data_IF_350333777335
#
_entry.id   IF_350333777335
#
_cell.length_a   1.000
_cell.length_b   1.000
_cell.length_c   1.000
_cell.angle_alpha   90.00
_cell.angle_beta   90.00
_cell.angle_gamma   90.00
#
_symmetry.space_group_name_H-M   'P 1'
#
loop_
_entity.id
_entity.type
_entity.pdbx_description
1 polymer ?
#
# COMPACT_ATOMS: atom_id res chain seq x y z
N UNK A 1 8.72 17.83 3.43
CA UNK A 1 8.00 18.65 2.03
C UNK A 1 7.37 17.33 1.76
N UNK A 2 6.12 16.84 1.45
CA UNK A 2 5.41 15.74 0.52
C UNK A 2 5.95 15.88 -0.55
N UNK A 3 6.64 14.59 -0.98
CA UNK A 3 6.88 14.14 -2.68
C UNK A 3 6.72 12.64 -3.16
N UNK A 4 6.66 12.76 -4.38
CA UNK A 4 6.63 11.06 -4.73
C UNK A 4 7.53 10.46 -4.38
N UNK A 5 8.93 10.63 -4.34
CA UNK A 5 9.84 10.20 -3.48
C UNK A 5 9.51 9.81 -2.07
N UNK A 6 9.42 10.46 -0.99
CA UNK A 6 8.87 9.91 0.35
C UNK A 6 7.93 9.30 0.74
N UNK A 7 6.53 9.27 -0.50
CA UNK A 7 5.32 8.24 -0.48
C UNK A 7 5.94 7.27 -1.03
N UNK A 8 7.12 6.73 -1.70
CA UNK A 8 7.44 5.81 -2.48
C UNK A 8 8.14 4.88 -1.24
N UNK A 9 9.05 5.58 -0.32
CA UNK A 9 9.95 5.53 0.89
C UNK A 9 8.90 4.78 1.71
N UNK A 10 7.66 6.00 2.25
CA UNK A 10 7.10 5.51 3.38
C UNK A 10 5.53 4.10 2.96
N UNK A 11 5.51 3.69 1.95
CA UNK A 11 5.11 2.41 1.37
C UNK A 11 5.83 1.52 1.52
N UNK A 12 7.06 1.68 1.44
CA UNK A 12 8.26 0.40 1.10
C UNK A 12 8.50 0.20 2.89
N UNK A 13 8.62 1.25 3.84
CA UNK A 13 8.79 0.91 5.21
C UNK A 13 7.27 0.49 5.49
N UNK A 14 6.11 0.79 5.29
CA UNK A 14 5.23 0.41 5.54
C UNK A 14 5.07 -1.51 5.58
N UNK A 15 5.23 -2.32 4.25
CA UNK A 15 5.32 -3.34 3.84
C UNK A 15 6.24 -4.40 4.25
N UNK A 16 7.28 -3.23 4.53
CA UNK A 16 9.09 -4.20 5.21
C UNK A 16 8.36 -4.32 6.42
N UNK A 17 8.13 -2.56 6.92
CA UNK A 17 7.74 -3.50 8.74
C UNK A 17 6.65 -4.56 9.12
N UNK A 18 5.45 -4.79 8.29
CA UNK A 18 4.56 -5.87 8.31
C UNK A 18 5.30 -7.24 8.12
N UNK A 19 6.04 -7.20 7.28
CA UNK A 19 6.64 -8.82 6.54
C UNK A 19 7.79 -8.74 7.66
N UNK A 20 8.42 -8.17 8.10
CA UNK A 20 9.17 -8.27 8.78
C UNK A 20 8.94 -8.56 10.28
N UNK A 21 7.23 -8.17 10.96
CA UNK A 21 6.68 -8.89 11.75
C UNK A 21 6.05 -9.80 11.90
N UNK A 22 5.93 -10.28 10.49
CA UNK A 22 5.32 -11.80 10.18
C UNK A 22 6.60 -12.80 10.30
N UNK A 23 8.16 -12.47 9.88
CA UNK A 23 8.94 -13.30 9.61
C UNK A 23 9.29 -13.49 11.56
N UNK A 24 9.45 -12.58 12.18
CA UNK A 24 10.00 -12.41 13.80
C UNK A 24 8.79 -13.51 14.83
N UNK A 25 7.28 -13.14 13.72
CA UNK A 25 6.38 -13.91 14.91
C UNK A 25 6.21 -15.32 14.47
N UNK A 26 6.67 -15.60 13.39
CA UNK A 26 7.10 -17.70 12.70
C UNK A 26 8.14 -17.77 13.34
N UNK A 27 9.04 -17.03 13.71
CA UNK A 27 10.22 -17.47 14.02
C UNK A 27 9.89 -17.84 15.65
N UNK A 28 9.58 -16.77 16.38
CA UNK A 28 9.49 -17.03 18.22
C UNK A 28 8.51 -17.82 18.42
N UNK A 29 7.04 -17.96 17.62
CA UNK A 29 6.21 -18.96 18.30
C UNK A 29 6.18 -19.85 17.54
N UNK A 30 5.80 -21.47 18.38
CA UNK A 30 5.97 -22.68 17.70
C UNK A 30 3.87 -22.73 17.24
N UNK A 31 4.30 -23.89 16.29
CA UNK A 31 2.98 -24.12 16.08
C UNK A 31 2.08 -23.26 15.06
N UNK A 32 2.58 -22.51 14.10
CA UNK A 32 2.38 -21.14 12.87
C UNK A 32 2.62 -22.10 11.93
N UNK A 33 1.27 -22.14 11.04
CA UNK A 33 1.11 -22.14 9.82
C UNK A 33 2.08 -21.65 8.63
N UNK A 34 3.31 -22.02 8.45
CA UNK A 34 3.83 -21.67 7.84
C UNK A 34 3.55 -21.36 6.14
N UNK A 35 2.01 -22.02 5.47
CA UNK A 35 1.41 -21.91 4.52
C UNK A 35 0.94 -20.35 4.81
N UNK A 36 0.27 -20.12 5.77
CA UNK A 36 -0.38 -18.80 5.81
C UNK A 36 0.49 -17.73 5.88
N UNK A 37 1.47 -17.79 6.53
CA UNK A 37 2.42 -17.18 6.44
C UNK A 37 3.26 -16.56 5.25
N UNK A 38 3.42 -17.14 4.56
CA UNK A 38 4.16 -17.19 2.98
C UNK A 38 3.33 -16.70 2.34
N UNK A 39 1.26 -17.03 2.35
CA UNK A 39 0.65 -16.49 1.99
C UNK A 39 0.49 -14.82 2.22
N UNK A 40 0.17 -14.54 3.37
CA UNK A 40 0.61 -13.22 3.93
C UNK A 40 1.89 -12.44 3.38
N UNK A 41 3.09 -12.89 3.69
CA UNK A 41 4.61 -12.27 2.58
C UNK A 41 3.99 -12.16 1.36
N UNK A 42 3.52 -13.15 0.23
CA UNK A 42 3.29 -13.05 -0.96
C UNK A 42 1.89 -11.67 -1.37
N UNK A 43 1.05 -11.45 -0.38
CA UNK A 43 0.12 -10.48 -0.35
C UNK A 43 0.90 -9.15 -0.21
N UNK A 44 1.98 -8.96 1.10
CA UNK A 44 2.34 -7.82 1.14
C UNK A 44 3.20 -7.59 -0.01
N UNK A 45 4.55 -8.07 -0.88
CA UNK A 45 5.01 -8.15 -1.66
C UNK A 45 3.94 -7.92 -2.71
N UNK A 46 2.86 -8.50 -3.00
CA UNK A 46 2.07 -7.82 -4.14
C UNK A 46 1.24 -6.59 -3.79
N UNK A 47 1.04 -6.27 -2.52
CA UNK A 47 0.40 -4.51 -2.52
C UNK A 47 1.67 -4.07 -2.68
N UNK A 48 3.15 -4.24 -1.90
CA UNK A 48 4.06 -3.55 -2.41
C UNK A 48 4.45 -2.29 -3.76
N UNK A 49 4.79 -4.08 -4.33
CA UNK A 49 4.86 -3.85 -5.78
C UNK A 49 3.84 -3.10 -6.98
N UNK A 50 2.27 -3.70 -6.71
CA UNK A 50 1.55 -2.87 -7.22
C UNK A 50 1.15 -1.68 -7.16
N UNK A 51 1.61 -0.83 -5.56
CA UNK A 51 1.51 0.25 -5.36
C UNK A 51 2.46 1.59 -5.89
N UNK A 52 3.87 0.84 -5.91
CA UNK A 52 4.49 1.73 -6.45
C UNK A 52 4.51 1.58 -8.18
N UNK A 53 4.63 0.48 -8.65
CA UNK A 53 3.81 1.05 -10.38
C UNK A 53 2.57 1.88 -10.44
N UNK A 54 1.60 1.85 -9.59
CA UNK A 54 0.51 2.68 -9.81
C UNK A 54 0.98 4.01 -8.80
N UNK A 55 1.87 4.44 -8.34
CA UNK A 55 2.19 5.80 -8.23
C UNK A 55 2.27 6.18 -9.40
N UNK A 56 3.19 6.08 -10.03
CA UNK A 56 3.31 6.68 -11.56
C UNK A 56 2.30 7.22 -12.33
N UNK A 57 1.57 7.86 -11.93
CA UNK A 57 0.39 8.61 -12.57
C UNK A 57 0.78 9.77 -13.33
N UNK A 58 0.22 9.90 -14.90
CA UNK A 58 0.40 10.69 -15.47
C UNK A 58 -1.13 11.72 -15.89
N UNK A 59 -0.95 12.69 -16.14
CA UNK A 59 -2.18 13.58 -16.46
C UNK A 59 -2.09 13.52 -18.27
N UNK A 60 -3.07 13.11 -18.90
CA UNK A 60 -2.84 12.83 -20.11
C UNK A 60 -3.43 14.47 -21.03
N UNK A 61 -3.78 15.12 -20.69
CA UNK A 61 -4.33 16.35 -21.29
C UNK A 61 -3.40 17.30 -21.37
N UNK A 62 -3.08 18.00 -22.84
CA UNK A 62 -2.21 19.41 -22.54
C UNK A 62 -2.78 20.12 -22.30
N UNK A 63 -2.15 21.97 -21.76
CA UNK A 63 -2.86 22.82 -21.91
C UNK A 63 -3.52 23.24 -23.08
N UNK A 64 -3.78 22.23 -24.13
CA UNK A 64 -4.11 23.02 -25.61
C UNK A 64 -5.76 22.68 -25.88
N UNK A 65 -5.73 21.68 -25.05
CA UNK A 65 -7.29 20.49 -24.73
C UNK A 65 -8.20 21.53 -24.18
N UNK A 66 -8.11 22.98 -23.89
CA UNK A 66 -8.48 23.39 -22.78
C UNK A 66 -8.71 25.18 -23.19
N UNK A 67 -10.09 25.79 -23.39
CA UNK A 67 -10.28 26.80 -23.51
C UNK A 67 -9.60 27.97 -22.96
N UNK A 68 -9.04 27.87 -21.50
CA UNK A 68 -8.14 28.52 -20.20
C UNK A 68 -7.35 27.49 -19.58
N UNK A 69 -6.07 28.01 -19.58
CA UNK A 69 -5.12 28.10 -18.86
C UNK A 69 -5.84 27.28 -16.96
N UNK A 70 -6.82 28.00 -16.49
CA UNK A 70 -7.04 28.56 -15.56
C UNK A 70 -7.96 26.84 -15.61
N UNK A 71 -8.88 26.83 -16.19
CA UNK A 71 -9.29 25.44 -16.30
C UNK A 71 -8.56 23.86 -16.63
N UNK A 72 -7.50 24.20 -17.10
CA UNK A 72 -6.20 22.77 -17.65
C UNK A 72 -6.04 22.85 -16.01
N UNK A 73 -5.37 23.77 -15.30
CA UNK A 73 -4.88 23.91 -13.77
C UNK A 73 -5.65 23.28 -12.90
N UNK A 74 -7.14 23.16 -12.78
CA UNK A 74 -8.34 23.01 -12.26
C UNK A 74 -8.72 21.86 -12.29
N UNK A 75 -8.52 21.08 -13.65
CA UNK A 75 -8.93 20.11 -13.85
C UNK A 75 -7.39 19.17 -13.42
N UNK A 76 -6.37 18.93 -13.96
CA UNK A 76 -5.36 18.66 -13.41
C UNK A 76 -4.93 18.51 -12.31
N UNK A 77 -5.35 19.49 -11.49
CA UNK A 77 -5.08 19.11 -9.95
C UNK A 77 -6.72 18.24 -9.40
N UNK A 78 -7.55 18.71 -9.83
CA UNK A 78 -8.42 17.45 -9.22
C UNK A 78 -8.20 15.73 -9.50
N UNK A 79 -7.52 15.90 -10.87
CA UNK A 79 -7.26 14.51 -11.56
C UNK A 79 -5.99 13.91 -10.26
N UNK A 80 -5.27 14.74 -10.09
CA UNK A 80 -4.52 14.42 -9.01
C UNK A 80 -4.88 13.80 -7.79
N UNK A 81 -5.13 14.79 -7.42
CA UNK A 81 -6.13 14.68 -6.04
C UNK A 81 -7.03 13.23 -5.88
N UNK A 82 -7.96 13.41 -6.95
CA UNK A 82 -9.00 12.01 -7.13
C UNK A 82 -7.89 10.65 -7.07
N UNK A 83 -7.13 10.82 -8.17
CA UNK A 83 -5.99 9.47 -8.15
C UNK A 83 -5.01 8.85 -6.69
N UNK A 84 -4.77 10.03 -5.96
CA UNK A 84 -3.67 9.74 -4.75
C UNK A 84 -4.84 9.18 -4.29
N UNK A 85 -6.07 10.18 -3.83
CA UNK A 85 -6.90 9.33 -2.69
C UNK A 85 -7.24 8.06 -3.10
N UNK A 86 -7.91 7.51 -4.63
CA UNK A 86 -8.17 6.26 -4.52
C UNK A 86 -7.25 5.35 -4.52
N UNK A 87 -5.46 5.64 -4.72
CA UNK A 87 -4.19 5.07 -4.18
C UNK A 87 -4.08 4.54 -2.81
N UNK A 88 -4.44 5.65 -2.22
CA UNK A 88 -4.65 5.60 -0.60
C UNK A 88 -5.55 4.60 0.43
N UNK A 89 -6.93 4.91 -0.49
CA UNK A 89 -7.85 4.54 -0.18
C UNK A 89 -7.78 2.76 -0.40
N UNK A 90 -7.37 2.31 -1.96
CA UNK A 90 -6.54 0.82 -1.96
C UNK A 90 -6.03 0.30 -1.06
N UNK A 91 -4.42 0.98 -0.95
CA UNK A 91 -3.55 0.65 -0.18
C UNK A 91 -3.98 0.28 1.24
N UNK A 92 -5.04 1.49 2.18
CA UNK A 92 -4.87 1.11 3.13
C UNK A 92 -6.18 -0.52 3.82
N UNK A 93 -7.10 -0.73 2.48
CA UNK A 93 -7.97 -1.87 2.30
C UNK A 93 -7.11 -2.63 2.13
N UNK A 94 -6.61 -3.40 1.37
CA UNK A 94 -5.40 -4.21 1.39
C UNK A 94 -4.47 -4.31 2.11
N UNK A 95 -3.87 -3.44 3.46
CA UNK A 95 -3.72 -3.64 4.58
C UNK A 95 -4.20 -4.23 5.44
N UNK A 96 -5.81 -3.45 5.30
CA UNK A 96 -6.37 -3.89 6.55
C UNK A 96 -6.64 -5.73 6.44
N UNK A 97 -6.70 -5.81 5.08
CA UNK A 97 -6.93 -7.42 4.98
C UNK A 97 -5.86 -8.42 5.00
N UNK A 98 -4.65 -7.71 4.83
CA UNK A 98 -3.13 -8.38 5.53
C UNK A 98 -3.38 -9.08 6.79
N UNK A 99 -3.17 -7.06 7.51
CA UNK A 99 -3.45 -7.28 9.22
C UNK A 99 -4.47 -9.03 9.65
N UNK A 100 -5.55 -8.41 8.91
CA UNK A 100 -6.91 -9.60 9.35
C UNK A 100 -6.14 -10.74 9.24
N UNK A 101 -5.45 -11.27 7.84
CA UNK A 101 -4.80 -12.34 7.67
C UNK A 101 -3.70 -12.60 8.60
N UNK A 102 -2.52 -11.93 9.21
CA UNK A 102 -1.72 -11.72 10.12
C UNK A 102 -2.35 -12.20 11.10
N UNK A 103 -3.17 -11.78 11.69
CA UNK A 103 -3.76 -11.85 12.99
C UNK A 103 -4.74 -13.67 13.13
N UNK A 104 -4.92 -14.04 11.74
CA UNK A 104 -5.48 -15.48 11.56
C UNK A 104 -4.80 -16.55 11.55
N UNK A 105 -3.03 -16.23 11.16
CA UNK A 105 -2.13 -17.06 11.13
C UNK A 105 -1.73 -17.39 12.28
N UNK A 106 -1.57 -16.44 13.18
CA UNK A 106 -1.02 -16.57 14.29
C UNK A 106 -1.65 -17.18 15.27
N UNK A 107 -1.28 -18.38 16.22
CA UNK A 107 -2.12 -19.11 17.03
C UNK A 107 -2.53 -17.88 18.20
N UNK A 108 -3.91 -18.01 18.87
CA UNK A 108 -4.37 -17.45 19.84
C UNK A 108 -3.30 -17.46 20.90
N UNK A 109 -3.04 -16.27 21.67
CA UNK A 109 -1.99 -15.30 23.01
C UNK A 109 -2.81 -16.70 23.90
N UNK A 110 -1.93 -17.56 24.62
CA UNK A 110 -2.39 -18.32 26.06
C UNK A 110 -2.54 -17.17 27.00
N UNK A 111 -3.51 -17.36 27.12
CA UNK A 111 -4.00 -15.93 28.35
C UNK A 111 -3.26 -17.02 29.53
N UNK A 112 -2.55 -16.05 30.29
CA UNK A 112 -1.69 -16.73 31.51
C UNK A 112 -2.92 -16.30 32.45
#
# INVERSE_FOLDING_TARGET
>A
MANKRILKKQINYACIDMGANCIVASALRSGIDETAINAVLDKIASLQTKTLKNINIAFDKAPRDFDSINEYKKERRQYFAKAYASLRENFNKEVEEIVKDMNAALPPLKKK
#
